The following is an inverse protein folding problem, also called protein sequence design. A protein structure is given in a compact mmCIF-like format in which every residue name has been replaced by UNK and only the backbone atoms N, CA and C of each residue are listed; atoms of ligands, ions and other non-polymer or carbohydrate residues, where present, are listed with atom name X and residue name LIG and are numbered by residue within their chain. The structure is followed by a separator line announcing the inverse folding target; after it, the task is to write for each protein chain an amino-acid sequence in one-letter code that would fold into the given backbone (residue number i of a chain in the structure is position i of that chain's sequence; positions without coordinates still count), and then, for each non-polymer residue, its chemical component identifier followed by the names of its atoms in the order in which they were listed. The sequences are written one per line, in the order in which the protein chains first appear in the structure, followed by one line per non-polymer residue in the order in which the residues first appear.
data_IF_884654888944
#
_entry.id   IF_884654888944
#
_cell.length_a   1.000
_cell.length_b   1.000
_cell.length_c   1.000
_cell.angle_alpha   90.00
_cell.angle_beta   90.00
_cell.angle_gamma   90.00
#
_symmetry.space_group_name_H-M   'P 1'
#
loop_
_entity.id
_entity.type
_entity.pdbx_description
1 polymer ?
#
# COMPACT_ATOMS: atom_id res chain seq x y z
N UNK A 1 -28.29 -57.67 -71.29
CA UNK A 1 -27.99 -57.06 -70.31
C UNK A 1 -27.31 -55.59 -70.21
N UNK A 2 -27.36 -54.44 -70.10
CA UNK A 2 -26.82 -53.46 -70.27
C UNK A 2 -26.68 -53.01 -68.76
N UNK A 3 -25.65 -52.55 -68.61
CA UNK A 3 -24.96 -52.15 -67.12
C UNK A 3 -25.04 -50.83 -67.37
N UNK A 4 -26.41 -49.94 -66.35
CA UNK A 4 -26.21 -49.05 -65.70
C UNK A 4 -25.65 -48.01 -65.09
N UNK A 5 -24.84 -47.15 -66.02
CA UNK A 5 -23.62 -46.21 -65.23
C UNK A 5 -24.30 -45.25 -64.76
N UNK A 6 -24.32 -44.93 -63.19
CA UNK A 6 -24.95 -44.21 -62.32
C UNK A 6 -23.68 -42.91 -62.63
N UNK A 7 -24.16 -41.90 -63.18
CA UNK A 7 -23.54 -40.50 -62.91
C UNK A 7 -23.76 -40.15 -61.86
N UNK A 8 -22.80 -39.94 -60.44
CA UNK A 8 -23.08 -39.25 -59.75
C UNK A 8 -22.66 -37.66 -60.09
N UNK A 9 -23.43 -36.78 -60.35
CA UNK A 9 -23.22 -35.67 -59.77
C UNK A 9 -22.27 -34.85 -58.89
N UNK A 10 -21.57 -34.14 -59.18
CA UNK A 10 -20.72 -33.57 -57.83
C UNK A 10 -21.17 -32.24 -57.79
N UNK A 11 -21.57 -32.08 -56.48
CA UNK A 11 -21.88 -30.85 -56.17
C UNK A 11 -21.02 -29.43 -56.47
N UNK A 12 -21.68 -28.32 -56.65
CA UNK A 12 -20.63 -27.26 -56.72
C UNK A 12 -20.09 -27.00 -55.23
N UNK A 13 -18.96 -27.23 -55.23
CA UNK A 13 -18.10 -26.40 -53.81
C UNK A 13 -18.33 -24.83 -53.73
N UNK A 14 -19.00 -24.41 -53.04
CA UNK A 14 -19.46 -22.87 -53.16
C UNK A 14 -18.13 -22.45 -52.31
N UNK A 15 -17.30 -21.41 -53.61
CA UNK A 15 -16.15 -20.76 -52.87
C UNK A 15 -16.44 -19.95 -51.82
N UNK A 16 -16.27 -20.18 -50.36
CA UNK A 16 -16.79 -19.21 -49.38
C UNK A 16 -15.80 -18.25 -49.04
N UNK A 17 -14.77 -17.91 -49.42
CA UNK A 17 -13.35 -17.65 -49.67
C UNK A 17 -13.12 -16.07 -48.75
N UNK A 18 -14.57 -15.11 -48.71
CA UNK A 18 -14.70 -13.85 -48.78
C UNK A 18 -15.31 -13.76 -47.21
N UNK A 19 -15.74 -14.27 -47.01
CA UNK A 19 -16.76 -14.22 -45.46
C UNK A 19 -16.00 -14.43 -44.74
N UNK A 20 -15.16 -15.95 -44.49
CA UNK A 20 -14.17 -16.46 -43.49
C UNK A 20 -12.59 -15.15 -43.36
N UNK A 21 -12.34 -14.57 -44.08
CA UNK A 21 -11.66 -12.85 -43.72
C UNK A 21 -11.87 -12.38 -42.74
N UNK A 22 -13.21 -11.82 -43.20
CA UNK A 22 -14.18 -10.77 -41.94
C UNK A 22 -14.46 -11.47 -41.05
N UNK A 23 -14.93 -12.61 -41.07
CA UNK A 23 -14.96 -13.33 -39.73
C UNK A 23 -13.78 -13.15 -38.79
N UNK A 24 -12.74 -13.60 -39.08
CA UNK A 24 -11.40 -13.52 -38.77
C UNK A 24 -10.68 -12.48 -38.43
N UNK A 25 -11.51 -11.39 -39.25
CA UNK A 25 -10.68 -9.98 -38.69
C UNK A 25 -11.81 -9.52 -37.29
N UNK A 26 -13.07 -9.77 -37.55
CA UNK A 26 -13.99 -9.44 -36.45
C UNK A 26 -13.57 -10.17 -35.30
N UNK A 27 -13.16 -11.55 -35.27
CA UNK A 27 -13.15 -12.21 -34.51
C UNK A 27 -11.58 -11.77 -33.49
N UNK A 28 -10.64 -11.22 -34.55
CA UNK A 28 -9.61 -10.79 -33.78
C UNK A 28 -9.49 -9.24 -32.91
N UNK A 29 -10.51 -8.36 -33.88
CA UNK A 29 -11.23 -7.12 -33.21
C UNK A 29 -11.50 -6.98 -31.28
N UNK A 30 -12.50 -8.47 -31.84
CA UNK A 30 -12.98 -8.48 -30.69
C UNK A 30 -12.43 -9.20 -29.13
N UNK A 31 -11.41 -10.26 -29.60
CA UNK A 31 -10.60 -10.73 -28.70
C UNK A 31 -9.11 -9.77 -28.30
N UNK A 32 -8.83 -8.71 -29.00
CA UNK A 32 -8.04 -7.67 -28.32
C UNK A 32 -8.72 -6.73 -27.51
N UNK A 33 -9.83 -6.19 -27.88
CA UNK A 33 -10.88 -5.31 -27.07
C UNK A 33 -10.79 -6.54 -25.12
N UNK A 34 -11.10 -7.54 -25.55
CA UNK A 34 -11.28 -8.18 -24.48
C UNK A 34 -9.94 -8.45 -23.70
N UNK A 35 -8.60 -8.70 -24.31
CA UNK A 35 -7.58 -8.70 -23.59
C UNK A 35 -7.12 -7.37 -23.24
N UNK A 36 -7.35 -6.45 -23.64
CA UNK A 36 -7.09 -5.00 -23.34
C UNK A 36 -8.33 -4.40 -21.89
N UNK A 37 -9.26 -5.20 -22.13
CA UNK A 37 -10.15 -5.22 -20.78
C UNK A 37 -9.58 -5.65 -19.69
N UNK A 38 -8.86 -6.92 -19.79
CA UNK A 38 -8.65 -7.68 -18.72
C UNK A 38 -6.89 -7.27 -18.51
N UNK A 39 -6.44 -7.03 -19.32
CA UNK A 39 -4.93 -5.87 -18.83
C UNK A 39 -5.13 -4.69 -17.79
N UNK A 40 -6.33 -3.71 -18.62
CA UNK A 40 -6.89 -2.42 -17.32
C UNK A 40 -6.96 -3.08 -16.04
N UNK A 41 -7.72 -4.11 -16.16
CA UNK A 41 -8.45 -4.72 -15.03
C UNK A 41 -6.99 -5.37 -13.55
N UNK A 42 -6.52 -6.21 -14.26
CA UNK A 42 -5.46 -6.61 -13.56
C UNK A 42 -4.43 -5.29 -13.00
N UNK A 43 -4.17 -4.24 -13.69
CA UNK A 43 -3.25 -2.99 -13.27
C UNK A 43 -4.17 -2.61 -11.96
N UNK A 44 -5.39 -2.36 -12.52
CA UNK A 44 -5.91 -2.03 -10.80
C UNK A 44 -5.86 -2.94 -9.91
N UNK A 45 -5.81 -3.90 -9.92
CA UNK A 45 -5.65 -5.12 -8.68
C UNK A 45 -4.20 -4.71 -8.16
N UNK A 46 -3.47 -4.82 -9.32
CA UNK A 46 -2.00 -4.59 -9.05
C UNK A 46 -1.54 -3.21 -7.94
N UNK A 47 -2.58 -2.15 -8.35
CA UNK A 47 -2.22 -1.20 -7.40
C UNK A 47 -3.15 -1.00 -6.34
N UNK A 48 -4.40 -1.58 -6.19
CA UNK A 48 -4.86 -1.79 -4.55
C UNK A 48 -4.27 -2.92 -4.12
N UNK A 49 -3.19 -4.03 -4.61
CA UNK A 49 -2.56 -4.63 -3.71
C UNK A 49 -1.30 -3.93 -3.13
N UNK A 50 -0.99 -3.24 -3.70
CA UNK A 50 0.56 -2.85 -3.29
C UNK A 50 -0.49 -1.68 -2.09
N UNK A 51 -1.05 -0.62 -2.16
CA UNK A 51 -1.81 -0.11 -1.37
C UNK A 51 -1.80 -0.34 0.47
N UNK A 52 -2.17 -1.83 0.21
CA UNK A 52 -2.67 -3.02 0.98
C UNK A 52 -1.58 -3.32 1.57
N UNK A 53 -0.57 -3.78 0.83
CA UNK A 53 0.72 -4.38 1.26
C UNK A 53 1.34 -2.82 2.34
N UNK A 54 1.59 -1.98 1.38
CA UNK A 54 2.70 -0.88 2.45
C UNK A 54 1.74 -0.43 3.65
N UNK A 55 0.21 -0.37 4.12
CA UNK A 55 -0.54 -0.01 4.94
C UNK A 55 -0.13 -1.32 5.96
N UNK A 56 -0.07 -2.59 5.60
CA UNK A 56 0.27 -3.70 6.30
C UNK A 56 1.73 -3.73 7.16
N UNK A 57 2.66 -3.41 6.49
CA UNK A 57 4.06 -3.05 6.41
C UNK A 57 3.72 -2.02 7.76
N UNK A 58 2.89 -0.77 7.14
CA UNK A 58 2.91 0.36 8.13
C UNK A 58 2.26 -0.02 9.80
N UNK A 59 1.30 -0.80 9.99
CA UNK A 59 0.87 -1.63 11.33
C UNK A 59 1.95 -2.57 11.72
N UNK A 60 2.81 -3.43 11.01
CA UNK A 60 3.72 -3.95 11.59
C UNK A 60 5.35 -3.00 11.97
N UNK A 61 5.81 -2.14 11.49
CA UNK A 61 6.31 -1.54 12.07
C UNK A 61 5.81 -0.86 13.22
N UNK A 62 4.49 -0.12 13.37
CA UNK A 62 4.33 0.32 14.45
C UNK A 62 3.95 -0.42 15.88
N UNK A 63 3.47 -1.77 15.56
CA UNK A 63 3.72 -3.24 16.60
C UNK A 63 5.56 -3.21 17.28
N UNK A 64 5.86 -3.26 16.10
CA UNK A 64 7.53 -3.27 16.55
C UNK A 64 7.88 -1.71 17.04
N UNK A 65 7.37 -1.02 16.77
CA UNK A 65 7.94 -0.07 18.05
C UNK A 65 7.32 -0.11 19.53
N UNK A 66 5.83 -0.49 19.41
CA UNK A 66 5.18 -0.57 20.46
C UNK A 66 5.61 -1.39 21.47
N UNK A 67 6.27 -2.83 20.86
CA UNK A 67 7.17 -3.52 21.96
C UNK A 67 8.71 -3.18 22.20
N UNK A 68 9.16 -2.38 21.46
CA UNK A 68 10.26 -1.48 22.25
C UNK A 68 10.26 -0.80 22.93
N UNK A 69 8.91 -0.09 23.11
CA UNK A 69 8.47 0.44 24.20
C UNK A 69 7.96 -0.23 25.66
N UNK A 70 7.44 -1.19 25.09
CA UNK A 70 7.22 -2.55 26.31
C UNK A 70 7.95 -2.82 26.87
N UNK A 71 9.01 -3.38 26.23
CA UNK A 71 11.00 -3.71 26.68
C UNK A 71 11.25 -1.84 27.79
N UNK A 72 10.95 -1.24 27.21
CA UNK A 72 11.64 -0.07 27.69
C UNK A 72 10.79 1.22 28.34
N UNK A 73 9.73 0.55 29.39
CA UNK A 73 8.38 1.27 29.52
C UNK A 73 8.55 2.32 30.00
N UNK A 74 9.07 2.59 31.16
CA UNK A 74 9.77 3.54 31.94
C UNK A 74 10.32 5.04 30.90
N UNK A 75 10.83 4.71 30.27
CA UNK A 75 11.67 5.68 29.02
C UNK A 75 10.17 6.10 28.45
N UNK A 76 9.30 5.52 27.97
CA UNK A 76 8.11 5.65 26.75
C UNK A 76 7.06 6.21 27.86
N UNK A 77 6.69 5.81 28.91
CA UNK A 77 5.70 6.94 29.82
C UNK A 77 6.19 8.25 30.31
N UNK A 78 7.69 8.43 30.24
CA UNK A 78 8.31 9.54 30.61
C UNK A 78 8.43 10.49 28.93
N UNK A 79 7.86 9.79 27.61
CA UNK A 79 7.94 10.69 26.55
C UNK A 79 9.08 10.71 26.01
N UNK A 80 10.14 9.54 25.99
CA UNK A 80 11.58 9.72 25.63
C UNK A 80 11.32 9.38 23.97
N UNK A 81 9.78 8.62 23.71
CA UNK A 81 9.66 8.49 22.16
C UNK A 81 9.22 8.79 21.78
N UNK A 82 8.34 10.43 22.36
CA UNK A 82 8.30 11.75 21.62
C UNK A 82 8.60 11.86 20.72
N UNK A 83 8.28 12.43 19.23
CA UNK A 83 8.76 12.60 18.02
C UNK A 83 7.79 13.65 17.48
N UNK A 84 7.86 14.52 16.50
CA UNK A 84 7.09 15.28 15.65
C UNK A 84 7.38 14.53 13.96
N UNK A 85 6.04 15.22 13.19
CA UNK A 85 6.34 14.82 11.64
C UNK A 85 8.25 15.36 11.41
N UNK A 86 8.74 14.32 10.43
CA UNK A 86 9.95 14.85 10.11
C UNK A 86 11.12 15.02 10.71
N UNK A 87 10.88 14.62 12.21
CA UNK A 87 12.53 14.89 13.34
C UNK A 87 13.04 13.67 13.00
N UNK A 88 14.20 13.78 13.24
CA UNK A 88 15.73 12.65 13.14
C UNK A 88 15.95 12.56 14.24
N UNK A 89 15.95 10.96 14.86
CA UNK A 89 16.09 10.57 15.63
C UNK A 89 17.77 10.65 15.73
N UNK A 90 18.16 11.05 16.96
CA UNK A 90 19.56 11.16 17.70
C UNK A 90 19.72 9.39 17.46
N UNK A 91 21.42 9.59 17.10
CA UNK A 91 22.45 8.50 17.18
C UNK A 91 22.56 8.09 18.34
N UNK A 92 22.39 6.68 18.82
CA UNK A 92 22.64 6.29 20.09
C UNK A 92 23.41 4.69 19.79
N UNK A 93 24.50 4.20 20.32
CA UNK A 93 24.69 2.72 20.01
C UNK A 93 24.93 1.94 21.55
N UNK A 94 24.21 1.31 21.42
CA UNK A 94 23.76 0.27 22.48
C UNK A 94 23.79 -1.55 21.65
N UNK A 95 24.58 -1.27 20.73
CA UNK A 95 25.20 -3.03 20.52
C UNK A 95 26.26 -3.07 21.54
N UNK A 96 27.35 -1.98 21.45
CA UNK A 96 28.77 -2.53 21.97
C UNK A 96 28.71 -1.49 23.57
N UNK A 97 27.84 -0.77 24.34
CA UNK A 97 28.09 -0.56 25.56
C UNK A 97 26.60 -1.25 26.21
N UNK A 98 26.31 -0.83 27.27
CA UNK A 98 24.95 -0.47 28.59
C UNK A 98 24.31 0.84 28.00
N UNK A 99 23.63 1.00 27.73
CA UNK A 99 22.28 1.74 27.47
C UNK A 99 21.74 2.26 28.48
N UNK A 100 21.75 4.08 28.59
CA UNK A 100 20.55 4.00 29.91
C UNK A 100 19.36 3.60 29.27
N UNK A 101 17.67 4.28 29.62
CA UNK A 101 16.79 3.71 29.17
C UNK A 101 16.12 5.23 28.21
N UNK A 102 16.84 6.09 28.64
CA UNK A 102 16.84 7.68 27.41
C UNK A 102 17.91 7.30 26.26
N UNK A 103 19.33 6.54 26.02
CA UNK A 103 19.97 6.28 25.24
C UNK A 103 18.98 5.21 24.62
N UNK A 104 18.95 4.26 25.30
CA UNK A 104 17.92 2.83 24.59
C UNK A 104 16.76 3.69 23.90
N UNK A 105 15.80 4.30 24.06
CA UNK A 105 14.82 5.36 23.17
C UNK A 105 15.43 5.90 22.15
N UNK A 106 16.32 6.87 21.90
CA UNK A 106 16.88 7.46 20.74
C UNK A 106 17.43 6.13 19.62
N UNK A 107 18.04 4.86 20.05
CA UNK A 107 18.68 4.14 19.46
C UNK A 107 17.12 3.56 18.93
N UNK A 108 16.40 3.15 19.46
CA UNK A 108 15.34 2.52 18.83
C UNK A 108 14.41 3.10 17.95
N UNK A 109 14.17 4.59 18.57
CA UNK A 109 13.43 5.40 17.40
C UNK A 109 14.52 5.55 16.04
N UNK A 110 15.96 5.32 16.47
CA UNK A 110 16.92 5.79 15.06
C UNK A 110 16.53 4.51 14.30
N UNK A 111 17.11 3.15 14.55
CA UNK A 111 16.45 1.89 13.77
C UNK A 111 15.32 1.72 13.52
N UNK A 112 14.26 2.02 14.27
CA UNK A 112 13.02 2.31 14.17
C UNK A 112 12.68 2.63 12.40
N UNK A 113 13.42 4.00 12.85
CA UNK A 113 12.90 5.08 11.63
C UNK A 113 14.18 5.03 10.49
N UNK A 114 15.13 4.42 10.16
CA UNK A 114 15.88 3.27 9.75
C UNK A 114 14.61 1.83 8.60
N UNK A 115 14.12 1.32 9.53
CA UNK A 115 13.65 0.65 8.91
C UNK A 115 12.01 0.46 7.93
N UNK A 116 11.48 2.24 8.60
CA UNK A 116 10.47 2.63 8.40
C UNK A 116 10.73 3.57 7.00
N UNK A 117 11.71 3.86 6.63
CA UNK A 117 11.90 4.85 5.07
C UNK A 117 12.36 3.89 4.58
N UNK A 118 12.94 2.75 4.71
CA UNK A 118 13.63 1.61 3.64
C UNK A 118 12.22 1.09 3.06
N UNK A 119 11.43 0.81 3.85
CA UNK A 119 9.61 0.16 3.87
C UNK A 119 8.79 0.42 2.88
N UNK A 120 8.79 2.27 3.56
CA UNK A 120 7.66 3.27 2.88
C UNK A 120 8.08 4.35 2.08
N UNK A 121 7.72 4.49 0.92
CA UNK A 121 7.96 5.75 0.28
C UNK A 121 8.11 7.08 0.91
N UNK A 122 8.77 7.71 0.90
CA UNK A 122 8.81 8.59 1.24
C UNK A 122 8.23 8.69 3.20
N UNK A 123 8.30 7.86 3.48
CA UNK A 123 8.38 7.60 5.13
C UNK A 123 8.04 8.44 5.95
N UNK A 124 7.74 8.47 7.30
CA UNK A 124 8.43 9.60 8.60
C UNK A 124 7.30 9.38 9.19
N UNK A 125 7.13 9.35 10.63
CA UNK A 125 6.77 9.27 11.51
C UNK A 125 6.14 10.06 12.91
N UNK A 126 5.17 10.29 13.63
CA UNK A 126 5.37 11.21 15.12
C UNK A 126 4.71 10.00 15.92
N UNK A 127 5.12 10.83 17.02
CA UNK A 127 5.24 9.66 18.17
C UNK A 127 4.67 10.58 19.39
N UNK A 128 3.58 10.41 19.93
CA UNK A 128 2.76 11.46 20.82
C UNK A 128 2.27 10.64 21.88
N UNK A 129 1.62 11.57 23.29
CA UNK A 129 0.90 10.89 24.09
C UNK A 129 -0.55 11.52 23.58
N UNK A 130 -1.86 10.08 24.19
CA UNK A 130 -2.73 10.78 24.12
C UNK A 130 -3.21 11.57 25.07
N UNK A 131 -3.90 12.76 24.32
CA UNK A 131 -5.36 13.23 25.15
C UNK A 131 -5.50 13.23 26.02
N UNK A 132 -6.36 12.58 25.98
CA UNK A 132 -7.31 11.28 26.49
C UNK A 132 -7.34 10.23 27.65
N UNK A 133 -5.99 9.67 27.29
CA UNK A 133 -5.25 8.99 28.66
C UNK A 133 -3.61 8.54 28.19
N UNK A 134 -3.09 9.31 29.91
CA UNK A 134 -1.67 9.68 29.56
C UNK A 134 -0.78 8.55 29.37
N UNK A 135 -1.11 7.22 29.38
CA UNK A 135 -1.09 5.74 29.78
C UNK A 135 -0.85 5.47 27.85
N UNK A 136 -1.60 5.89 26.70
CA UNK A 136 -2.13 5.49 25.83
C UNK A 136 -0.75 6.76 25.12
N UNK A 137 0.32 6.04 24.05
CA UNK A 137 0.99 6.53 23.15
C UNK A 137 0.44 6.39 21.94
N UNK A 138 0.64 7.33 21.34
CA UNK A 138 -0.17 7.56 19.55
C UNK A 138 1.35 7.46 18.48
N UNK A 139 1.18 6.32 18.13
CA UNK A 139 2.27 5.83 16.75
C UNK A 139 1.50 6.56 15.71
N UNK A 140 1.93 7.38 14.83
CA UNK A 140 1.27 7.58 13.81
C UNK A 140 2.54 7.31 12.64
N UNK A 141 2.07 6.47 11.51
CA UNK A 141 3.17 6.52 10.42
C UNK A 141 2.28 7.34 9.01
N UNK A 142 3.03 7.88 8.34
CA UNK A 142 3.04 8.54 6.94
C UNK A 142 3.43 7.96 5.84
N UNK A 143 3.78 7.84 4.63
CA UNK A 143 4.46 7.61 3.53
C UNK A 143 3.32 7.77 2.22
N UNK A 144 4.14 8.56 1.10
CA UNK A 144 3.36 9.19 0.11
C UNK A 144 2.47 8.55 -0.75
N UNK A 145 1.51 8.92 -0.96
CA UNK A 145 0.30 8.32 -1.93
C UNK A 145 0.69 8.10 -3.58
N UNK A 146 1.40 7.26 -3.99
CA UNK A 146 2.52 7.04 -5.32
C UNK A 146 1.33 6.17 -6.37
N UNK A 147 0.39 6.55 -6.19
CA UNK A 147 -0.73 5.51 -7.09
C UNK A 147 -0.40 5.90 -8.40
N UNK A 148 -0.17 4.87 -9.01
CA UNK A 148 0.36 5.20 -11.04
C UNK A 148 -1.37 4.83 -11.51
N UNK A 149 -1.53 6.16 -12.26
CA UNK A 149 -2.50 5.69 -13.31
C UNK A 149 -3.75 6.37 -12.22
N UNK A 150 -3.91 7.04 -11.38
CA UNK A 150 -5.07 7.62 -10.59
C UNK A 150 -5.25 9.14 -10.72
N UNK A 151 -5.89 9.48 -11.39
CA UNK A 151 -6.11 10.83 -11.89
C UNK A 151 -5.88 11.56 -10.31
N UNK A 152 -6.01 13.33 -10.43
CA UNK A 152 -5.54 13.67 -9.48
C UNK A 152 -6.98 13.77 -8.81
N UNK A 153 -7.67 14.22 -9.29
CA UNK A 153 -8.95 14.59 -8.14
C UNK A 153 -9.14 12.75 -7.51
N UNK A 154 -8.98 11.55 -8.26
CA UNK A 154 -9.43 10.68 -7.84
C UNK A 154 -8.37 10.38 -6.20
N UNK A 155 -6.86 10.42 -6.37
CA UNK A 155 -6.13 10.37 -5.55
C UNK A 155 -6.49 11.47 -4.08
N UNK A 156 -7.05 12.82 -4.05
CA UNK A 156 -7.72 13.82 -4.06
C UNK A 156 -9.41 13.31 -2.89
N UNK A 157 -9.89 12.48 -3.86
CA UNK A 157 -11.20 11.74 -3.01
C UNK A 157 -10.27 10.79 -2.00
N UNK A 158 -9.66 9.72 -2.38
CA UNK A 158 -9.51 8.70 -1.72
C UNK A 158 -8.36 9.59 -0.29
N UNK A 159 -7.56 10.40 -0.34
CA UNK A 159 -6.90 10.71 0.48
C UNK A 159 -7.73 11.12 1.86
N UNK A 160 -9.23 11.99 1.17
CA UNK A 160 -9.97 12.84 1.83
C UNK A 160 -10.80 11.85 2.71
N UNK A 161 -11.27 10.59 2.14
CA UNK A 161 -11.65 9.32 2.71
C UNK A 161 -10.68 8.68 4.17
N UNK A 162 -9.95 8.30 3.09
CA UNK A 162 -8.52 7.54 4.46
C UNK A 162 -8.01 8.52 5.45
N UNK A 163 -7.93 9.67 5.10
CA UNK A 163 -7.39 10.76 6.23
C UNK A 163 -9.07 11.35 7.17
N UNK A 164 -9.84 10.91 6.77
CA UNK A 164 -10.89 11.58 7.96
C UNK A 164 -11.26 10.36 9.05
N UNK A 165 -10.59 9.18 8.86
CA UNK A 165 -10.54 8.15 9.77
C UNK A 165 -9.25 8.40 10.72
N UNK A 166 -8.12 8.74 10.68
CA UNK A 166 -7.46 9.43 10.90
C UNK A 166 -7.13 10.78 11.96
N UNK A 167 -8.01 11.34 10.99
CA UNK A 167 -8.26 12.64 11.99
C UNK A 167 -9.20 12.82 12.80
N UNK A 168 -10.11 12.04 12.90
CA UNK A 168 -11.17 11.41 13.75
C UNK A 168 -10.59 10.87 15.45
N UNK A 169 -9.23 10.46 14.94
CA UNK A 169 -8.71 9.49 16.56
C UNK A 169 -7.02 10.20 16.48
N UNK A 170 -6.95 10.86 15.93
CA UNK A 170 -5.18 11.78 16.10
C UNK A 170 -5.29 12.85 17.21
N UNK A 171 -6.17 12.71 18.19
CA UNK A 171 -5.72 13.84 18.72
C UNK A 171 -5.06 15.43 18.63
N UNK A 172 -5.33 15.72 18.16
CA UNK A 172 -5.05 16.77 17.02
C UNK A 172 -3.88 16.85 16.22
N UNK A 173 -3.67 15.78 16.06
CA UNK A 173 -2.54 15.32 15.16
C UNK A 173 -2.88 15.71 13.75
N UNK A 174 -2.47 15.90 12.37
CA UNK A 174 -2.37 16.48 10.99
C UNK A 174 -2.11 15.03 10.33
N UNK A 175 -2.18 14.54 9.70
CA UNK A 175 -1.76 13.74 8.51
C UNK A 175 -1.13 14.80 7.42
N UNK A 176 0.41 14.74 7.13
CA UNK A 176 0.96 15.34 6.26
C UNK A 176 0.41 15.32 5.02
N UNK A 177 -0.05 16.77 4.22
CA UNK A 177 -0.77 16.83 2.63
C UNK A 177 0.46 15.67 1.56
N UNK A 178 -0.79 14.99 1.31
CA UNK A 178 -0.27 13.80 0.11
C UNK A 178 0.36 12.96 0.13
N UNK A 179 -0.18 12.47 1.69
CA UNK A 179 0.68 10.94 2.19
C UNK A 179 -0.54 10.79 3.04
N UNK A 180 -0.90 9.14 2.88
CA UNK A 180 -1.46 8.43 3.42
C UNK A 180 -0.73 7.83 4.86
N UNK A 181 -1.72 7.88 5.84
CA UNK A 181 -1.23 7.73 6.97
C UNK A 181 -2.14 6.60 8.03
N UNK A 182 -1.73 5.75 8.84
CA UNK A 182 -1.83 4.70 10.04
C UNK A 182 -1.29 5.29 11.43
N UNK A 183 -2.38 5.37 12.04
CA UNK A 183 -2.71 5.53 13.70
C UNK A 183 -2.87 4.90 14.47
N UNK A 184 -1.97 4.02 15.23
CA UNK A 184 -2.47 2.97 16.25
C UNK A 184 -1.83 3.71 17.71
N UNK A 185 -2.78 3.44 19.25
CA UNK A 185 -2.40 3.93 20.74
C UNK A 185 -1.97 2.42 20.93
N UNK A 186 -0.71 2.25 21.22
CA UNK A 186 -0.12 1.40 22.15
C UNK A 186 0.15 1.82 23.36
N UNK A 187 0.08 1.14 24.89
CA UNK A 187 -0.15 1.27 26.13
C UNK A 187 1.12 0.15 26.48
N UNK A 188 2.20 0.83 26.35
CA UNK A 188 3.66 0.33 26.98
C UNK A 188 3.06 -0.56 28.55
#
# INVERSE_FOLDING_TARGET
MPLNAQHTAAAPVRSQAGIALMETLVALVVLALGLLGLVAAQTRLAAESRSSAQRAVAVGLIDDLGNRMLINREAALLGRYDMAWGDTPATANCTTANCTADQRAKYDLHQWMQALQASLPDGTATVFRSSSDPRQIGVAVSWAAREGGATAADRTARLALLSSGFQANSGGVSCPAGSYCQLVYVQP
#
